data_IF_601926265565
#
_entry.id   IF_601926265565
#
_cell.length_a   1.000
_cell.length_b   1.000
_cell.length_c   1.000
_cell.angle_alpha   90.00
_cell.angle_beta   90.00
_cell.angle_gamma   90.00
#
_symmetry.space_group_name_H-M   'P 1'
#
loop_
_entity.id
_entity.type
_entity.pdbx_description
1 polymer ?
#
# COMPACT_ATOMS: atom_id res chain seq x y z
N UNK A 1 -0.21 -4.54 -5.39
CA UNK A 1 0.34 -4.20 -4.03
C UNK A 1 1.32 -5.24 -3.48
N UNK A 2 2.90 -5.63 -3.35
CA UNK A 2 3.34 -6.37 -2.39
C UNK A 2 3.96 -5.95 -1.60
N UNK A 3 3.80 -6.28 0.11
CA UNK A 3 4.24 -5.42 1.19
C UNK A 3 5.15 -7.07 1.85
N UNK A 4 6.60 -7.15 1.85
CA UNK A 4 7.61 -8.27 2.22
C UNK A 4 6.49 -9.57 1.84
N UNK A 5 5.88 -10.52 1.97
CA UNK A 5 5.61 -11.51 1.18
C UNK A 5 4.04 -11.71 1.32
N UNK A 6 3.51 -10.48 1.55
CA UNK A 6 1.88 -10.21 1.08
C UNK A 6 1.78 -9.42 0.17
N UNK A 7 0.51 -10.19 -0.84
CA UNK A 7 0.14 -9.52 -1.65
C UNK A 7 -1.27 -9.42 -1.47
N UNK A 8 -1.83 -8.36 -2.64
CA UNK A 8 -2.66 -7.23 -1.96
C UNK A 8 -3.35 -6.76 -3.91
N UNK A 9 -4.27 -7.24 -4.35
CA UNK A 9 -4.89 -6.62 -5.60
C UNK A 9 -5.57 -4.91 -5.43
N UNK A 10 -5.01 -4.47 -6.31
CA UNK A 10 -5.57 -3.39 -6.44
C UNK A 10 -6.16 -2.67 -7.92
N UNK A 11 -7.08 -1.73 -8.18
CA UNK A 11 -8.19 -0.94 -9.07
C UNK A 11 -7.59 0.10 -8.90
N UNK A 12 -7.06 0.67 -10.47
CA UNK A 12 -7.07 1.77 -10.77
C UNK A 12 -7.99 2.38 -10.97
N UNK A 13 -8.44 3.50 -10.43
CA UNK A 13 -9.62 4.82 -10.67
C UNK A 13 -9.40 6.28 -10.66
N UNK A 14 -9.32 6.44 -12.42
CA UNK A 14 -8.77 7.68 -12.38
C UNK A 14 -7.52 7.63 -11.98
N UNK A 15 -6.73 8.78 -11.12
CA UNK A 15 -5.35 8.80 -10.98
C UNK A 15 -4.43 7.99 -9.81
N UNK A 16 -6.04 7.53 -9.20
CA UNK A 16 -5.86 6.31 -7.98
C UNK A 16 -5.51 4.83 -8.33
N UNK A 17 -4.97 4.29 -7.03
CA UNK A 17 -5.32 3.55 -6.81
C UNK A 17 -5.94 2.77 -5.67
N UNK A 18 -6.75 1.82 -5.80
CA UNK A 18 -7.94 1.33 -4.47
C UNK A 18 -7.64 -0.09 -4.40
N UNK A 19 -7.77 -0.43 -3.10
CA UNK A 19 -7.80 -1.82 -2.78
C UNK A 19 -9.11 -2.22 -3.22
N UNK A 20 -8.92 -3.66 -4.12
CA UNK A 20 -10.13 -4.18 -4.62
C UNK A 20 -10.83 -5.08 -3.61
N UNK A 21 -10.62 -5.01 -2.57
CA UNK A 21 -11.44 -5.83 -1.78
C UNK A 21 -11.44 -5.41 -0.37
N UNK A 22 -12.49 -4.45 0.09
CA UNK A 22 -12.07 -3.39 1.34
C UNK A 22 -11.86 -4.32 2.39
N UNK A 23 -12.26 -5.16 2.64
CA UNK A 23 -12.46 -6.27 3.39
C UNK A 23 -10.84 -6.54 3.83
N UNK A 24 -10.02 -6.71 2.81
CA UNK A 24 -8.69 -6.61 3.23
C UNK A 24 -7.90 -5.31 3.93
N UNK A 25 -8.78 -4.33 3.62
CA UNK A 25 -7.80 -2.73 4.19
C UNK A 25 -7.40 -3.25 5.69
N UNK A 26 -7.77 -3.91 6.96
CA UNK A 26 -6.84 -4.01 8.20
C UNK A 26 -6.18 -4.81 7.69
N UNK A 27 -5.98 -5.58 7.21
CA UNK A 27 -4.83 -6.82 6.92
C UNK A 27 -3.78 -6.02 6.17
N UNK A 28 -3.93 -5.04 5.26
CA UNK A 28 -2.94 -4.10 4.74
C UNK A 28 -2.33 -3.18 5.41
N UNK A 29 -2.91 -2.76 6.41
CA UNK A 29 -2.68 -1.54 6.94
C UNK A 29 -1.32 -2.27 8.05
N UNK A 30 -1.72 -3.39 8.29
CA UNK A 30 -1.24 -4.10 9.73
C UNK A 30 0.23 -4.63 8.82
N UNK A 31 0.26 -5.27 7.32
CA UNK A 31 1.64 -5.33 6.82
C UNK A 31 2.14 -4.06 6.30
N UNK A 32 1.42 -2.82 5.96
CA UNK A 32 2.17 -1.85 5.79
C UNK A 32 2.99 -0.79 7.01
N UNK A 33 2.45 -1.31 8.27
CA UNK A 33 3.11 -0.90 9.78
C UNK A 33 4.05 -2.00 10.25
N UNK A 34 4.16 -2.97 9.69
CA UNK A 34 5.50 -4.23 9.80
C UNK A 34 6.30 -4.65 8.69
N UNK A 35 6.09 -3.95 7.82
CA UNK A 35 7.03 -3.96 6.62
C UNK A 35 7.91 -3.27 6.26
N UNK A 36 8.84 -3.32 5.41
CA UNK A 36 10.37 -1.82 5.09
C UNK A 36 10.06 -1.65 3.87
N UNK A 37 9.36 -2.25 3.38
CA UNK A 37 8.64 -1.60 1.66
C UNK A 37 7.63 -1.92 1.18
N UNK A 38 7.24 -1.20 0.46
CA UNK A 38 5.78 -1.59 -0.96
C UNK A 38 6.12 -1.84 -2.41
N UNK A 39 5.77 -2.43 -3.00
CA UNK A 39 6.06 -2.81 -4.66
C UNK A 39 4.54 -2.54 -4.57
N UNK A 40 4.46 -1.36 -5.41
CA UNK A 40 2.94 -1.08 -6.40
C UNK A 40 3.38 -1.64 -8.01
N UNK A 41 3.15 -2.89 -8.64
CA UNK A 41 3.15 -3.32 -9.98
C UNK A 41 1.66 -3.03 -10.96
N UNK A 42 1.83 -2.54 -11.64
CA UNK A 42 0.73 -1.90 -12.56
C UNK A 42 1.40 -2.19 -14.20
N UNK A 43 0.06 -1.66 -15.08
CA UNK A 43 0.50 -1.50 -16.40
C UNK A 43 -0.11 -0.36 -17.01
N UNK A 44 0.58 0.81 -17.57
CA UNK A 44 0.43 1.91 -17.94
C UNK A 44 -0.84 1.92 -19.26
N UNK A 45 -1.86 2.81 -19.09
CA UNK A 45 -2.48 3.17 -20.24
C UNK A 45 -1.63 2.57 -21.67
N UNK A 46 -0.47 2.73 -21.80
CA UNK A 46 0.63 2.61 -22.86
C UNK A 46 0.61 0.95 -23.36
N UNK A 47 0.42 -0.04 -22.07
CA UNK A 47 0.62 -1.30 -21.99
C UNK A 47 2.25 -1.58 -21.71
N UNK A 48 2.86 -0.35 -21.33
CA UNK A 48 3.89 -0.66 -20.68
C UNK A 48 3.88 -0.97 -18.66
N UNK A 49 4.32 -2.48 -18.80
CA UNK A 49 4.68 -2.67 -16.97
C UNK A 49 5.07 -1.84 -16.47
N UNK A 50 4.89 -1.83 -15.24
CA UNK A 50 5.32 -0.10 -14.27
C UNK A 50 5.60 -0.74 -12.96
N UNK A 51 6.91 -0.76 -11.93
CA UNK A 51 7.08 -1.12 -10.99
C UNK A 51 7.59 0.21 -10.19
N UNK A 52 6.37 0.60 -9.54
CA UNK A 52 6.86 1.57 -8.27
C UNK A 52 7.30 1.32 -6.87
N UNK A 53 8.27 1.69 -6.25
CA UNK A 53 9.15 1.24 -5.47
C UNK A 53 9.07 2.76 -4.18
N UNK A 54 8.36 2.08 -2.87
CA UNK A 54 8.25 2.92 -1.51
C UNK A 54 8.93 2.49 -0.12
N UNK A 55 9.93 3.00 0.39
CA UNK A 55 10.01 2.53 1.63
C UNK A 55 9.03 2.95 2.47
N UNK A 56 8.98 1.82 3.54
CA UNK A 56 8.04 1.86 4.59
C UNK A 56 8.49 2.33 5.79
N UNK A 57 10.17 3.18 5.89
CA UNK A 57 10.93 3.55 6.78
C UNK A 57 10.09 4.43 7.48
N UNK A 58 9.51 4.43 8.79
CA UNK A 58 9.01 5.39 9.49
C UNK A 58 7.57 5.31 9.54
N UNK A 59 7.06 4.70 8.47
CA UNK A 59 5.32 4.11 8.58
C UNK A 59 4.83 3.92 10.13
N UNK A 60 5.36 3.01 10.57
CA UNK A 60 4.86 2.85 12.05
C UNK A 60 4.93 3.88 13.52
N UNK A 61 5.51 4.90 13.26
CA UNK A 61 5.97 6.15 14.31
C UNK A 61 4.98 6.79 13.71
N UNK A 62 4.78 6.58 11.97
CA UNK A 62 3.41 8.05 11.76
C UNK A 62 2.48 7.71 11.90
N UNK A 63 1.91 6.19 12.10
CA UNK A 63 0.90 5.89 12.22
C UNK A 63 0.38 6.01 13.80
N UNK A 64 1.13 5.54 14.48
CA UNK A 64 1.11 5.87 15.88
C UNK A 64 0.89 7.12 16.40
N UNK A 65 1.25 7.87 15.88
CA UNK A 65 1.10 9.87 15.91
C UNK A 65 -0.10 10.11 15.69
N UNK A 66 -0.34 9.84 14.47
CA UNK A 66 -2.09 10.02 13.88
C UNK A 66 -3.06 9.36 15.03
N UNK A 67 -2.72 8.36 15.19
CA UNK A 67 -3.78 7.55 16.18
C UNK A 67 -3.64 8.28 18.00
N UNK A 68 -2.78 8.99 17.92
CA UNK A 68 -2.24 9.58 19.57
C UNK A 68 -3.04 10.83 19.36
N UNK A 69 -2.98 11.57 18.05
CA UNK A 69 -3.75 12.98 17.21
C UNK A 69 -5.29 12.79 17.46
N UNK A 70 -5.77 12.02 17.61
CA UNK A 70 -7.48 11.69 17.43
C UNK A 70 -7.84 10.76 19.03
N UNK A 71 -6.69 11.19 20.11
CA UNK A 71 -7.42 10.73 21.24
C UNK A 71 -7.96 12.35 22.05
#
# INVERSE_FOLDING_TARGET
AIIGSERYALVAKGQNMWLKNPAEEPRMLESLRKGAGLEVKGTSKRGNPTSDKYSLAGMSQTVKRAEDACK
#
